data_IF_582671612956
#
_entry.id   IF_582671612956
#
_cell.length_a   1.000
_cell.length_b   1.000
_cell.length_c   1.000
_cell.angle_alpha   90.00
_cell.angle_beta   90.00
_cell.angle_gamma   90.00
#
_symmetry.space_group_name_H-M   'P 1'
#
loop_
_entity.id
_entity.type
_entity.pdbx_description
1 polymer ?
#
# COMPACT_ATOMS: atom_id res chain seq x y z
N UNK A 1 2.03 26.52 -4.97
CA UNK A 1 0.40 26.04 -4.92
C UNK A 1 1.27 24.57 -4.70
N UNK A 2 2.64 23.91 -5.86
CA UNK A 2 3.11 22.59 -5.76
C UNK A 2 3.48 22.49 -4.15
N UNK A 3 3.89 23.65 -3.63
CA UNK A 3 4.91 22.85 -2.45
C UNK A 3 3.69 22.89 -1.61
N UNK A 4 2.58 22.84 -1.07
CA UNK A 4 1.69 22.87 -0.58
C UNK A 4 1.24 21.42 -0.49
N UNK A 5 0.96 20.67 -1.92
CA UNK A 5 1.00 19.44 -2.06
C UNK A 5 2.08 18.10 -1.51
N UNK A 6 3.40 19.19 -2.06
CA UNK A 6 4.33 18.04 -1.87
C UNK A 6 4.54 18.49 -0.12
N UNK A 7 4.50 18.79 0.52
CA UNK A 7 4.91 19.22 1.71
C UNK A 7 3.99 18.89 2.60
N UNK A 8 2.55 18.65 2.32
CA UNK A 8 1.35 18.13 3.24
C UNK A 8 1.19 16.67 3.00
N UNK A 9 0.81 16.26 4.12
CA UNK A 9 -0.09 14.79 4.33
C UNK A 9 -1.08 14.55 3.29
N UNK A 10 -1.49 15.39 2.31
CA UNK A 10 -2.72 15.25 1.78
C UNK A 10 -1.88 14.38 0.35
N UNK A 11 -0.58 14.83 -0.23
CA UNK A 11 -0.44 13.97 -1.66
C UNK A 11 -0.19 12.41 -0.99
N UNK A 12 0.75 12.24 -0.16
CA UNK A 12 1.09 10.77 0.14
C UNK A 12 -0.40 10.35 0.63
N UNK A 13 -1.66 10.98 1.25
CA UNK A 13 -2.65 10.05 1.70
C UNK A 13 -3.07 10.17 0.56
N UNK A 14 -3.71 10.70 -0.88
CA UNK A 14 -4.26 10.36 -2.18
C UNK A 14 -3.41 9.25 -2.72
N UNK A 15 -2.35 9.61 -2.78
CA UNK A 15 -1.78 8.35 -3.50
C UNK A 15 -2.10 7.21 -2.96
N UNK A 16 -1.62 6.57 -1.74
CA UNK A 16 -1.95 5.79 -0.98
C UNK A 16 -3.48 5.16 -1.25
N UNK A 17 -3.92 5.99 -1.01
CA UNK A 17 -5.50 5.27 -1.11
C UNK A 17 -5.98 5.04 -2.38
N UNK A 18 -5.08 6.12 -3.70
CA UNK A 18 -5.71 5.17 -4.96
C UNK A 18 -4.62 3.80 -5.22
N UNK A 19 -3.93 3.84 -4.66
CA UNK A 19 -3.21 2.51 -4.61
C UNK A 19 -3.88 1.37 -3.75
N UNK A 20 -4.81 1.63 -2.99
CA UNK A 20 -5.21 0.94 -1.99
C UNK A 20 -6.51 0.34 -2.79
N UNK A 21 -7.28 1.11 -3.58
CA UNK A 21 -7.98 0.37 -4.87
C UNK A 21 -7.44 0.00 -6.11
N UNK A 22 -6.18 -0.19 -6.21
CA UNK A 22 -5.48 -0.44 -7.95
C UNK A 22 -4.90 -1.64 -7.53
N UNK A 23 -4.33 -1.64 -5.75
CA UNK A 23 -3.61 -2.95 -5.71
C UNK A 23 -4.56 -4.39 -6.18
N UNK A 24 -5.60 -4.70 -5.29
CA UNK A 24 -6.74 -5.82 -5.37
C UNK A 24 -7.19 -5.73 -6.94
N UNK A 25 -7.69 -4.49 -7.08
CA UNK A 25 -8.09 -4.94 -8.51
C UNK A 25 -6.91 -5.27 -9.87
N UNK A 26 -5.56 -5.08 -9.52
CA UNK A 26 -4.78 -5.33 -10.87
C UNK A 26 -4.55 -7.06 -10.09
N UNK A 27 -4.51 -7.81 -8.75
CA UNK A 27 -4.64 -8.97 -8.22
C UNK A 27 -5.70 -9.71 -8.94
N UNK A 28 -7.23 -9.29 -8.89
CA UNK A 28 -8.41 -9.67 -9.34
C UNK A 28 -8.59 -10.12 -10.73
N UNK A 29 -7.38 -9.94 -11.57
CA UNK A 29 -7.89 -9.89 -13.26
C UNK A 29 -6.79 -11.63 -13.05
N UNK A 30 -6.19 -11.70 -12.35
CA UNK A 30 -5.08 -13.39 -12.09
C UNK A 30 -5.68 -14.53 -10.93
N UNK A 31 -6.47 -13.78 -9.47
CA UNK A 31 -7.14 -14.93 -9.13
C UNK A 31 -8.54 -15.01 -9.52
N UNK A 32 -8.98 -16.41 -9.42
CA UNK A 32 -10.12 -17.19 -9.46
C UNK A 32 -10.86 -16.17 -8.21
N UNK A 33 -12.20 -16.52 -8.95
CA UNK A 33 -13.10 -16.33 -7.95
C UNK A 33 -13.49 -17.13 -6.49
N UNK A 34 -13.30 -16.92 -5.36
CA UNK A 34 -13.86 -18.27 -4.48
C UNK A 34 -13.41 -17.23 -2.52
N UNK A 35 -13.65 -17.51 -1.65
CA UNK A 35 -13.53 -17.54 -0.52
C UNK A 35 -11.93 -17.17 -0.29
N UNK A 36 -11.52 -18.79 -0.41
CA UNK A 36 -9.75 -19.00 -0.56
C UNK A 36 -9.13 -18.24 -1.20
N UNK A 37 -9.03 -17.77 -2.51
CA UNK A 37 -8.83 -17.03 -3.22
C UNK A 37 -8.76 -15.88 -2.67
N UNK A 38 -9.53 -15.17 -2.83
CA UNK A 38 -10.12 -13.90 -2.09
C UNK A 38 -9.24 -13.56 -0.68
N UNK A 39 -9.16 -14.63 0.05
CA UNK A 39 -8.09 -14.07 1.35
C UNK A 39 -6.85 -14.26 0.76
N UNK A 40 -6.02 -15.28 -0.01
CA UNK A 40 -5.15 -14.64 -0.61
C UNK A 40 -4.88 -13.59 -1.40
N UNK A 41 -5.79 -13.05 -2.26
CA UNK A 41 -5.45 -11.76 -2.49
C UNK A 41 -5.41 -10.54 -1.84
N UNK A 42 -6.70 -10.74 -0.57
CA UNK A 42 -6.51 -9.46 0.34
C UNK A 42 -5.26 -9.89 1.19
N UNK A 43 -4.65 -10.72 1.35
CA UNK A 43 -3.24 -10.56 2.18
C UNK A 43 -2.18 -10.11 1.40
N UNK A 44 -1.87 -11.00 -0.21
CA UNK A 44 -1.08 -10.25 -1.43
C UNK A 44 -0.91 -8.94 -1.21
N UNK A 45 -2.39 -8.86 -1.38
CA UNK A 45 -2.91 -7.23 -1.74
C UNK A 45 -1.87 -5.89 -0.43
N UNK A 46 -2.04 -6.90 0.70
CA UNK A 46 -1.66 -5.69 1.72
C UNK A 46 0.06 -5.98 2.26
N UNK A 47 0.30 -7.27 1.77
CA UNK A 47 1.96 -7.51 1.48
C UNK A 47 2.63 -6.42 0.99
N UNK A 48 1.71 -6.30 -0.38
CA UNK A 48 2.13 -5.07 -1.60
C UNK A 48 2.06 -3.73 -1.25
N UNK A 49 1.12 -3.40 -0.63
CA UNK A 49 1.21 -2.01 -0.33
C UNK A 49 1.85 -2.01 0.85
N UNK A 50 2.01 -2.94 1.71
CA UNK A 50 3.37 -2.07 3.17
C UNK A 50 4.54 -2.08 2.19
N UNK A 51 5.17 -3.08 0.96
CA UNK A 51 6.30 -2.97 -0.06
C UNK A 51 5.97 -1.03 -0.92
N UNK A 52 4.88 -0.73 -1.49
CA UNK A 52 4.54 0.00 -2.06
C UNK A 52 4.82 1.74 -0.94
N UNK A 53 4.40 1.27 0.24
CA UNK A 53 4.22 2.73 1.21
C UNK A 53 5.48 2.34 1.39
N UNK A 54 6.52 1.40 1.86
CA UNK A 54 8.26 1.55 1.77
C UNK A 54 9.01 2.45 1.31
N UNK A 55 8.21 2.11 -0.17
CA UNK A 55 9.33 2.48 -1.31
C UNK A 55 8.66 4.13 -1.95
N UNK A 56 7.27 3.89 -1.35
CA UNK A 56 6.73 5.81 -1.68
C UNK A 56 7.86 6.51 -1.01
N UNK A 57 7.82 6.17 0.76
CA UNK A 57 8.50 7.32 1.63
C UNK A 57 9.63 7.34 1.36
N UNK A 58 10.48 6.23 1.63
CA UNK A 58 11.85 5.90 0.88
C UNK A 58 11.87 7.43 -0.12
N UNK A 59 11.12 7.31 -0.95
CA UNK A 59 11.15 8.24 -2.29
C UNK A 59 11.22 9.53 -2.14
N UNK A 60 10.14 10.00 -1.21
CA UNK A 60 9.61 11.28 -0.60
C UNK A 60 10.97 12.03 0.13
N UNK A 61 11.69 10.53 0.93
CA UNK A 61 12.69 11.70 1.49
C UNK A 61 13.88 11.49 0.94
N UNK A 62 14.25 11.13 -0.05
CA UNK A 62 15.41 11.45 -1.22
C UNK A 62 14.95 12.43 -1.97
N UNK A 63 13.55 12.86 -2.60
CA UNK A 63 13.19 13.97 -2.97
C UNK A 63 13.18 15.07 -2.14
N UNK A 64 12.61 14.93 -1.00
CA UNK A 64 13.53 16.15 -0.48
C UNK A 64 14.66 16.35 0.38
N UNK A 65 15.91 15.84 -0.22
CA UNK A 65 17.41 15.94 -0.46
C UNK A 65 18.01 15.15 0.77
N UNK A 66 17.57 14.53 1.22
CA UNK A 66 18.00 13.55 2.51
C UNK A 66 19.03 12.95 1.55
N UNK A 67 20.20 12.87 1.80
CA UNK A 67 21.38 12.01 1.42
C UNK A 67 20.80 10.26 1.78
N UNK A 68 20.80 9.34 0.94
CA UNK A 68 20.61 7.54 1.30
C UNK A 68 21.90 7.44 2.04
N UNK A 69 22.76 8.03 2.03
CA UNK A 69 23.75 7.43 3.69
C UNK A 69 23.25 8.00 4.74
N UNK A 70 22.73 9.15 5.25
CA UNK A 70 22.07 9.45 6.19
C UNK A 70 20.38 8.58 6.70
N UNK A 71 19.83 8.33 5.22
CA UNK A 71 18.78 7.19 5.67
C UNK A 71 19.12 6.33 6.47
N UNK A 72 20.01 5.40 6.06
CA UNK A 72 20.52 4.37 6.46
C UNK A 72 22.75 4.18 7.63
N UNK A 73 22.47 5.92 8.04
CA UNK A 73 23.15 5.38 8.68
C UNK A 73 23.11 5.21 9.90
N UNK A 74 21.90 4.95 10.63
CA UNK A 74 21.41 4.09 11.70
C UNK A 74 21.91 2.54 12.12
N UNK A 75 21.89 2.02 10.44
CA UNK A 75 22.25 0.76 10.07
C UNK A 75 20.97 0.21 9.01
N UNK A 76 21.14 -0.68 7.68
CA UNK A 76 19.87 -1.16 6.90
C UNK A 76 19.19 -1.68 7.78
N UNK A 77 19.29 -2.14 8.38
CA UNK A 77 17.84 -3.05 9.31
C UNK A 77 17.29 -1.85 9.67
N UNK A 78 17.78 -0.87 10.63
CA UNK A 78 17.19 0.18 11.36
C UNK A 78 16.02 0.76 10.32
N UNK A 79 16.84 1.33 8.98
CA UNK A 79 16.40 2.11 8.02
C UNK A 79 15.32 1.33 7.32
N UNK A 80 15.42 -0.08 7.26
CA UNK A 80 14.17 -0.67 6.55
C UNK A 80 13.08 -1.16 7.76
N UNK A 81 13.33 -1.35 9.18
CA UNK A 81 12.37 -1.33 10.11
C UNK A 81 11.35 0.43 10.07
N UNK A 82 12.44 1.33 10.09
CA UNK A 82 11.51 2.37 10.10
C UNK A 82 10.70 2.64 9.23
N UNK A 83 11.10 2.33 7.32
CA UNK A 83 10.03 2.75 6.75
C UNK A 83 8.84 1.54 6.63
N UNK A 84 9.40 0.18 7.21
CA UNK A 84 7.74 -1.03 7.16
C UNK A 84 6.76 -0.17 8.00
N UNK A 85 8.04 0.46 9.31
CA UNK A 85 6.65 1.09 10.50
C UNK A 85 5.78 2.01 10.09
N UNK A 86 6.76 2.87 8.91
CA UNK A 86 5.70 4.24 8.46
C UNK A 86 4.75 3.74 7.48
N UNK A 87 5.24 2.75 6.49
CA UNK A 87 4.39 2.31 5.76
C UNK A 87 2.83 1.36 6.29
N UNK A 88 3.59 0.88 7.79
CA UNK A 88 2.20 0.21 8.88
C UNK A 88 1.41 1.20 9.15
N UNK A 89 1.95 2.32 9.31
CA UNK A 89 1.06 3.18 10.07
C UNK A 89 0.31 3.83 8.72
N UNK A 90 0.63 4.41 7.74
CA UNK A 90 -0.08 4.50 6.54
C UNK A 90 -1.43 3.49 6.26
N UNK A 91 -1.28 2.31 6.72
CA UNK A 91 -2.53 1.94 6.56
C UNK A 91 -3.60 2.60 6.76
N UNK A 92 -3.77 3.53 7.58
CA UNK A 92 -5.18 4.24 7.90
C UNK A 92 -5.37 4.79 6.56
N UNK A 93 -4.71 4.92 5.85
CA UNK A 93 -5.20 5.67 4.39
C UNK A 93 -4.99 4.45 3.46
N UNK A 94 -4.84 3.22 3.38
CA UNK A 94 -4.86 2.65 2.30
C UNK A 94 -5.72 1.48 2.64
N UNK A 95 -5.75 1.01 3.77
CA UNK A 95 -6.46 -0.20 4.27
C UNK A 95 -7.64 -0.14 4.38
N UNK A 96 -8.66 0.42 4.76
CA UNK A 96 -10.02 0.86 4.84
C UNK A 96 -10.36 0.50 2.86
N UNK A 97 -9.58 1.47 2.11
CA UNK A 97 -9.91 1.63 0.82
C UNK A 97 -9.40 0.20 -0.02
N UNK A 98 -8.74 -0.79 0.62
CA UNK A 98 -8.05 -1.89 0.00
C UNK A 98 -8.72 -2.86 0.45
N UNK A 99 -9.89 -2.98 1.52
CA UNK A 99 -10.75 -4.09 2.43
C UNK A 99 -11.86 -3.79 1.49
N UNK A 100 -12.33 -2.49 1.12
CA UNK A 100 -13.66 -2.44 0.78
C UNK A 100 -13.25 -2.64 -1.09
N UNK A 101 -12.49 -2.48 -1.40
CA UNK A 101 -12.17 -2.78 -2.97
C UNK A 101 -12.05 -4.19 -3.12
N UNK A 102 -11.87 -4.90 -2.20
CA UNK A 102 -11.35 -6.56 -2.26
C UNK A 102 -12.88 -6.88 -2.02
N UNK A 103 -13.62 -6.73 -0.81
CA UNK A 103 -15.21 -6.77 -0.61
C UNK A 103 -15.78 -6.77 -1.87
N UNK A 104 -15.90 -5.73 -2.61
CA UNK A 104 -16.06 -5.75 -3.87
C UNK A 104 -16.13 -6.14 -5.25
N UNK A 105 -15.16 -7.16 -5.14
CA UNK A 105 -14.58 -8.07 -6.13
C UNK A 105 -15.29 -9.59 -6.47
N UNK A 106 -16.25 -9.81 -5.93
CA UNK A 106 -16.98 -10.83 -6.23
C UNK A 106 -18.22 -10.57 -7.25
N UNK A 107 -18.29 -11.43 -8.10
CA UNK A 107 -19.02 -10.64 -9.61
C UNK A 107 -20.36 -11.66 -9.51
N UNK A 108 -19.64 -12.97 -9.48
CA UNK A 108 -20.58 -14.01 -9.82
C UNK A 108 -21.28 -15.30 -8.85
N UNK A 109 -20.81 -15.16 -7.61
CA UNK A 109 -21.75 -15.58 -6.26
C UNK A 109 -23.22 -16.03 -6.36
N UNK A 110 -22.99 -16.77 -7.35
CA UNK A 110 -24.91 -17.63 -7.47
C UNK A 110 -25.17 -19.07 -7.10
N UNK A 111 -23.94 -19.40 -6.24
CA UNK A 111 -23.90 -20.70 -5.67
C UNK A 111 -22.67 -20.73 -4.01
N UNK A 112 -22.51 -21.39 -3.32
CA UNK A 112 -22.02 -21.17 -1.95
C UNK A 112 -21.10 -22.39 -2.88
N UNK A 113 -20.37 -21.26 -3.06
CA UNK A 113 -18.47 -22.42 -3.36
C UNK A 113 -17.49 -22.09 -2.06
N UNK A 114 -17.76 -23.19 -1.49
CA UNK A 114 -17.12 -23.22 0.13
C UNK A 114 -15.48 -23.71 -0.24
#
# INVERSE_FOLDING_TARGET
MLDFFASSLVFPALVLTLMGWLVPKLYSLVFAEGVRPLMWLAFTSAVTMMGVGVLFFLSLYLLQGVPIGEVFEPGVMQGIVHFARLSAISAFFWGPIMILSVAGLPKHWVKEVW
#
